data_IF_415932646799
#
_entry.id   IF_415932646799
#
_cell.length_a   1.000
_cell.length_b   1.000
_cell.length_c   1.000
_cell.angle_alpha   90.00
_cell.angle_beta   90.00
_cell.angle_gamma   90.00
#
_symmetry.space_group_name_H-M   'P 1'
#
loop_
_entity.id
_entity.type
_entity.pdbx_description
1 polymer ?
#
# COMPACT_ATOMS: atom_id res chain seq x y z
N UNK A 1 -21.56 -0.74 -5.64
CA UNK A 1 -21.12 -2.51 -5.53
C UNK A 1 -19.51 -2.91 -5.12
N UNK A 2 -19.50 -3.20 -3.97
CA UNK A 2 -18.04 -3.56 -3.09
C UNK A 2 -18.29 -4.57 -2.38
N UNK A 3 -19.03 -5.65 -2.99
CA UNK A 3 -19.23 -7.35 -1.98
C UNK A 3 -18.40 -7.87 -2.28
N UNK A 4 -17.74 -8.52 -3.01
CA UNK A 4 -17.05 -9.48 -4.10
C UNK A 4 -15.66 -10.06 -3.79
N UNK A 5 -15.29 -8.52 -2.59
CA UNK A 5 -13.53 -8.54 -1.84
C UNK A 5 -13.46 -9.55 -0.82
N UNK A 6 -14.39 -10.40 -0.29
CA UNK A 6 -14.18 -10.99 1.30
C UNK A 6 -14.85 -12.58 0.83
N UNK A 7 -15.84 -13.07 -0.04
CA UNK A 7 -16.33 -13.97 -0.23
C UNK A 7 -14.87 -15.21 -0.89
N UNK A 8 -14.01 -14.70 -1.87
CA UNK A 8 -13.15 -15.69 -2.11
C UNK A 8 -11.69 -16.01 -1.37
N UNK A 9 -11.76 -15.25 -0.72
CA UNK A 9 -10.52 -15.20 0.52
C UNK A 9 -11.01 -16.59 1.67
N UNK A 10 -12.44 -16.50 1.69
CA UNK A 10 -13.02 -17.34 2.88
C UNK A 10 -13.22 -18.92 2.31
N UNK A 11 -13.56 -19.19 0.86
CA UNK A 11 -14.08 -20.41 1.02
C UNK A 11 -12.90 -21.44 0.54
N UNK A 12 -11.89 -21.61 0.56
CA UNK A 12 -10.56 -22.60 0.73
C UNK A 12 -9.65 -22.46 1.64
N UNK A 13 -10.62 -22.37 3.10
CA UNK A 13 -9.92 -23.40 4.58
C UNK A 13 -11.12 -24.24 5.06
N UNK A 14 -11.47 -24.96 4.13
CA UNK A 14 -12.88 -26.02 4.44
C UNK A 14 -12.19 -27.21 4.47
N UNK A 15 -11.22 -27.60 4.07
CA UNK A 15 -10.68 -29.30 3.80
C UNK A 15 -9.40 -29.08 4.84
N UNK A 16 -9.38 -29.16 6.08
CA UNK A 16 -8.10 -29.03 7.18
C UNK A 16 -6.61 -30.14 6.50
N UNK A 17 -5.54 -29.71 6.21
CA UNK A 17 -4.53 -30.18 5.63
C UNK A 17 -3.62 -29.29 5.87
N UNK A 18 -3.11 -29.14 7.35
CA UNK A 18 -2.19 -28.33 7.81
C UNK A 18 -0.66 -28.89 7.46
N UNK A 19 0.63 -28.54 6.79
CA UNK A 19 1.48 -29.13 5.67
C UNK A 19 2.32 -28.60 5.03
N UNK A 20 3.09 -27.40 5.22
CA UNK A 20 3.77 -26.65 4.29
C UNK A 20 3.62 -25.28 4.84
N UNK A 21 4.40 -23.96 5.60
CA UNK A 21 4.45 -22.87 6.19
C UNK A 21 3.90 -22.15 4.97
N UNK A 22 2.67 -21.00 5.47
CA UNK A 22 2.42 -20.31 4.89
C UNK A 22 3.21 -18.93 4.51
N UNK A 23 4.37 -19.08 3.81
CA UNK A 23 4.86 -18.10 3.34
C UNK A 23 4.79 -18.49 1.56
N UNK A 24 4.10 -18.94 0.63
CA UNK A 24 3.50 -18.82 -0.75
C UNK A 24 2.92 -17.76 -0.54
N UNK A 25 3.89 -16.53 -0.58
CA UNK A 25 3.77 -15.64 -1.20
C UNK A 25 3.20 -15.71 -2.52
N UNK A 26 1.90 -15.31 -3.06
CA UNK A 26 1.11 -15.65 -4.08
C UNK A 26 2.30 -14.40 -5.05
N UNK A 27 3.25 -14.56 -5.77
CA UNK A 27 4.17 -13.85 -6.86
C UNK A 27 2.54 -13.15 -7.65
N UNK A 28 2.71 -11.76 -7.47
CA UNK A 28 1.30 -11.22 -8.31
C UNK A 28 2.59 -11.59 -9.94
N UNK A 29 0.87 -11.77 -10.76
CA UNK A 29 1.13 -11.40 -11.94
C UNK A 29 1.20 -10.08 -12.73
N UNK A 30 2.29 -9.75 -13.48
CA UNK A 30 1.97 -8.44 -13.88
C UNK A 30 0.97 -8.00 -14.60
N UNK A 31 0.45 -9.05 -15.57
CA UNK A 31 -0.92 -9.27 -16.10
C UNK A 31 -2.11 -8.77 -15.15
N UNK A 32 -2.23 -9.41 -13.81
CA UNK A 32 -3.39 -8.81 -13.01
C UNK A 32 -3.55 -7.51 -12.53
N UNK A 33 -1.75 -6.57 -12.21
CA UNK A 33 -1.64 -5.42 -11.93
C UNK A 33 -1.79 -4.67 -13.25
N UNK A 34 -1.62 -4.83 -14.78
CA UNK A 34 -2.44 -4.46 -14.99
C UNK A 34 -4.06 -4.29 -15.42
N UNK A 35 -4.14 -5.51 -15.43
CA UNK A 35 -5.92 -5.46 -15.44
C UNK A 35 -6.79 -4.84 -14.47
N UNK A 36 -6.02 -4.57 -13.36
CA UNK A 36 -6.71 -4.01 -12.27
C UNK A 36 -6.76 -2.53 -12.62
N UNK A 37 -5.48 -2.10 -13.12
CA UNK A 37 -5.12 -0.66 -13.33
C UNK A 37 -6.15 -0.15 -14.66
N UNK A 38 -6.57 -1.11 -15.66
CA UNK A 38 -7.11 -0.30 -16.76
C UNK A 38 -8.64 -0.56 -16.16
N UNK A 39 -9.16 -1.88 -15.36
CA UNK A 39 -10.43 -2.06 -14.67
C UNK A 39 -10.65 -0.54 -13.78
N UNK A 40 -9.85 -0.05 -13.42
CA UNK A 40 -10.45 0.65 -12.50
C UNK A 40 -9.71 2.26 -12.83
N UNK A 41 -10.15 3.11 -13.75
CA UNK A 41 -9.63 3.96 -14.94
C UNK A 41 -11.00 4.57 -14.13
N UNK A 42 -12.24 4.45 -13.59
CA UNK A 42 -13.66 5.27 -13.59
C UNK A 42 -13.76 5.06 -11.85
N UNK A 43 -12.84 4.91 -11.41
CA UNK A 43 -12.91 4.19 -9.63
C UNK A 43 -12.55 5.70 -8.92
N UNK A 44 -13.44 5.76 -8.00
CA UNK A 44 -13.19 7.08 -6.95
C UNK A 44 -12.11 6.65 -6.27
N UNK A 45 -12.00 5.11 -6.03
CA UNK A 45 -11.23 4.23 -4.79
C UNK A 45 -10.96 3.10 -4.84
N UNK A 46 -9.61 3.15 -5.10
CA UNK A 46 -9.33 1.98 -5.08
C UNK A 46 -8.03 1.33 -4.17
N UNK A 47 -8.63 0.13 -3.15
CA UNK A 47 -7.88 -0.75 -2.10
C UNK A 47 -7.62 -1.88 -2.64
N UNK A 48 -6.31 -2.05 -3.69
CA UNK A 48 -5.58 -3.29 -4.14
C UNK A 48 -4.23 -4.52 -3.22
N UNK A 49 -4.79 -4.08 -1.85
CA UNK A 49 -3.53 -5.03 -1.06
C UNK A 49 -3.17 -6.72 -0.88
N UNK A 50 -2.30 -6.82 -1.33
CA UNK A 50 -2.02 -8.53 -1.71
C UNK A 50 -2.48 -8.90 -3.21
N UNK A 51 -2.99 -8.26 -3.79
CA UNK A 51 -4.02 -9.16 -4.74
C UNK A 51 -2.64 -8.41 -5.92
N UNK A 52 -2.54 -7.16 -6.22
CA UNK A 52 -1.34 -6.45 -6.83
C UNK A 52 0.00 -5.84 -6.24
N UNK A 53 0.72 -6.66 -6.91
CA UNK A 53 2.66 -5.91 -6.53
C UNK A 53 2.35 -4.09 -6.86
N UNK A 54 2.44 -2.99 -6.40
CA UNK A 54 2.18 -1.47 -7.02
C UNK A 54 3.27 -1.30 -8.53
N UNK A 55 4.17 -2.13 -7.85
CA UNK A 55 4.96 -1.77 -9.53
C UNK A 55 4.61 -2.48 -10.81
N UNK A 56 3.56 -3.36 -10.54
CA UNK A 56 3.08 -3.96 -11.96
C UNK A 56 1.64 -2.93 -12.16
N UNK A 57 1.16 -2.28 -11.15
CA UNK A 57 -0.26 -1.14 -11.86
C UNK A 57 0.50 0.38 -12.00
N UNK A 58 1.46 0.74 -11.46
CA UNK A 58 2.31 1.78 -12.25
C UNK A 58 3.26 1.66 -13.28
N UNK A 59 2.82 0.26 -14.05
CA UNK A 59 3.11 -0.14 -15.42
C UNK A 59 2.27 0.74 -16.49
N UNK A 60 2.13 2.11 -16.21
CA UNK A 60 1.49 2.83 -16.94
C UNK A 60 1.23 2.77 -18.24
N UNK A 61 0.57 3.01 -19.39
CA UNK A 61 -0.04 2.73 -20.68
C UNK A 61 0.12 4.56 -20.62
N UNK A 62 0.60 5.46 -21.67
CA UNK A 62 0.54 6.65 -21.56
C UNK A 62 -1.21 7.36 -22.01
N UNK A 63 -1.90 6.19 -22.25
CA UNK A 63 -3.31 6.11 -22.69
C UNK A 63 -4.27 6.55 -21.38
N UNK A 64 -3.79 5.52 -20.07
CA UNK A 64 -4.41 5.56 -18.88
C UNK A 64 -4.53 6.94 -18.19
N UNK A 65 -5.88 7.01 -17.78
CA UNK A 65 -6.35 8.17 -17.03
C UNK A 65 -7.29 7.82 -15.76
N UNK A 66 -7.12 8.24 -14.50
CA UNK A 66 -8.06 8.12 -13.38
C UNK A 66 -8.64 9.36 -13.42
N UNK A 67 -9.50 10.11 -13.92
CA UNK A 67 -10.30 11.31 -13.73
C UNK A 67 -10.93 11.46 -12.45
N UNK A 68 -11.63 10.24 -12.30
CA UNK A 68 -12.12 10.55 -10.32
C UNK A 68 -11.63 9.93 -9.64
N UNK A 69 -10.11 9.54 -9.89
CA UNK A 69 -9.60 8.40 -8.61
C UNK A 69 -8.73 9.69 -7.72
N UNK A 70 -9.44 9.82 -6.26
CA UNK A 70 -9.41 10.45 -4.96
C UNK A 70 -8.21 9.65 -4.03
N UNK A 71 -8.63 8.20 -3.90
CA UNK A 71 -7.73 7.28 -3.05
C UNK A 71 -7.60 6.29 -3.79
N UNK A 72 -6.23 6.05 -3.72
CA UNK A 72 -5.45 4.69 -4.05
C UNK A 72 -4.88 4.12 -2.97
N UNK A 73 -4.57 2.80 -2.36
CA UNK A 73 -3.87 2.13 -1.55
C UNK A 73 -3.59 0.79 -1.98
N UNK A 74 -2.28 0.59 -1.95
CA UNK A 74 -1.20 -0.50 -2.75
C UNK A 74 -0.36 -1.44 -2.02
N UNK A 75 -0.25 -2.80 -2.51
CA UNK A 75 0.82 -3.23 -1.73
C UNK A 75 2.39 -3.04 -2.67
N UNK A 76 3.52 -3.53 -1.79
CA UNK A 76 4.27 -3.51 -2.66
C UNK A 76 5.30 -4.56 -2.35
N UNK A 77 6.01 -5.43 -2.87
CA UNK A 77 6.75 -6.25 -1.66
C UNK A 77 8.37 -5.67 -2.27
N UNK A 78 8.53 -4.58 -2.61
CA UNK A 78 9.65 -3.47 -2.37
C UNK A 78 10.18 -3.18 -1.33
N UNK A 79 9.10 -2.84 -0.39
CA UNK A 79 9.18 -1.88 0.55
C UNK A 79 9.47 -3.19 1.88
N UNK A 80 10.21 -4.30 1.41
CA UNK A 80 10.50 -5.25 2.46
C UNK A 80 12.41 -5.27 2.65
N UNK A 81 13.18 -4.62 1.68
CA UNK A 81 14.68 -4.97 1.42
C UNK A 81 15.02 -3.28 1.98
N UNK A 82 15.60 -3.50 2.74
CA UNK A 82 16.70 -1.90 3.44
C UNK A 82 17.69 -1.54 2.28
N UNK A 83 18.08 -2.56 1.71
CA UNK A 83 19.18 -2.25 0.95
C UNK A 83 18.38 -2.12 -0.54
N UNK A 84 17.42 -1.94 -0.90
CA UNK A 84 17.09 -1.69 -2.43
C UNK A 84 16.39 -0.13 -2.31
N UNK A 85 17.30 1.06 -1.91
CA UNK A 85 16.47 1.93 -2.46
C UNK A 85 16.73 2.47 -3.31
N UNK A 86 17.57 2.69 -3.81
CA UNK A 86 17.19 2.92 -5.74
C UNK A 86 15.87 1.93 -6.41
N UNK A 87 15.57 1.21 -5.88
CA UNK A 87 14.39 0.25 -6.57
C UNK A 87 13.02 1.05 -6.18
N UNK A 88 12.97 1.44 -4.63
CA UNK A 88 12.29 1.97 -3.97
C UNK A 88 12.14 3.64 -4.65
N UNK A 89 13.01 4.30 -5.17
CA UNK A 89 13.04 5.50 -5.39
C UNK A 89 12.54 5.27 -6.81
N UNK A 90 12.92 4.66 -7.61
CA UNK A 90 12.41 4.48 -9.00
C UNK A 90 10.55 3.93 -9.01
N UNK A 91 10.11 3.28 -7.93
CA UNK A 91 8.75 2.42 -7.69
C UNK A 91 8.26 4.29 -7.46
N UNK A 92 8.55 5.42 -6.72
CA UNK A 92 7.82 6.14 -6.00
C UNK A 92 8.03 7.40 -7.01
N UNK A 93 9.21 7.37 -8.15
CA UNK A 93 9.09 8.07 -9.20
C UNK A 93 7.88 7.60 -9.89
N UNK A 94 7.77 6.35 -9.98
CA UNK A 94 6.20 5.52 -10.99
C UNK A 94 5.34 5.93 -10.13
N UNK A 95 4.92 5.90 -9.47
CA UNK A 95 3.86 6.51 -8.80
C UNK A 95 3.50 7.72 -8.79
N UNK A 96 4.57 8.66 -9.02
CA UNK A 96 4.13 10.42 -9.46
C UNK A 96 4.24 10.15 -10.55
N UNK A 97 4.33 9.52 -11.34
CA UNK A 97 4.53 9.80 -12.77
C UNK A 97 2.73 9.14 -13.22
N UNK A 98 1.98 8.14 -12.10
CA UNK A 98 0.84 7.76 -11.77
C UNK A 98 0.16 8.71 -11.37
N UNK A 99 -0.04 9.22 -10.08
CA UNK A 99 -0.24 10.41 -10.14
C UNK A 99 -0.67 11.58 -10.92
N UNK A 100 0.06 11.98 -11.85
CA UNK A 100 0.29 12.82 -12.83
C UNK A 100 -1.32 12.72 -13.87
N UNK A 101 -1.28 11.28 -13.63
CA UNK A 101 -2.60 11.17 -14.52
C UNK A 101 -3.65 11.16 -13.44
N UNK A 102 -3.75 11.15 -12.50
CA UNK A 102 -5.32 11.08 -11.65
C UNK A 102 -5.30 13.13 -10.70
N UNK A 103 -5.86 13.03 -11.61
CA UNK A 103 -6.23 14.89 -11.59
C UNK A 103 -7.11 15.39 -10.16
N UNK A 104 -7.48 14.31 -9.67
CA UNK A 104 -8.39 14.69 -8.58
C UNK A 104 -7.78 13.58 -7.19
N UNK A 105 -6.52 13.13 -7.18
CA UNK A 105 -5.67 12.68 -6.41
C UNK A 105 -5.77 13.12 -5.03
N UNK A 106 -6.30 12.78 -4.06
CA UNK A 106 -6.32 13.38 -2.60
C UNK A 106 -4.97 12.27 -1.54
N UNK A 107 -4.96 11.28 -1.98
CA UNK A 107 -4.44 10.01 -1.14
C UNK A 107 -4.12 9.14 -2.14
N UNK A 108 -2.44 8.86 -1.59
CA UNK A 108 -1.96 7.57 -2.41
C UNK A 108 -1.09 6.95 -1.59
N UNK A 109 -1.52 5.39 -1.17
CA UNK A 109 -0.45 4.86 0.09
C UNK A 109 0.09 3.65 -0.74
N UNK A 110 1.50 3.65 -0.77
CA UNK A 110 2.21 2.21 -0.92
C UNK A 110 2.45 1.75 0.01
N UNK A 111 2.04 0.62 0.79
CA UNK A 111 2.64 0.12 1.73
C UNK A 111 3.19 -1.32 1.72
N UNK A 112 3.86 -2.29 2.66
CA UNK A 112 4.31 -3.34 3.52
C UNK A 112 4.30 -3.69 4.41
N UNK A 113 4.23 -4.84 4.89
CA UNK A 113 4.33 -5.47 6.36
C UNK A 113 4.18 -7.24 6.83
N UNK A 114 5.34 -7.38 7.73
CA UNK A 114 5.41 -8.83 7.93
C UNK A 114 6.02 -8.85 9.42
N UNK A 115 6.24 -10.07 9.76
CA UNK A 115 6.86 -9.79 11.52
C UNK A 115 8.32 -9.03 11.45
N UNK A 116 8.57 -8.28 12.30
CA UNK A 116 9.63 -7.82 12.37
C UNK A 116 9.72 -6.22 11.31
N UNK A 117 9.29 -6.14 10.26
CA UNK A 117 9.04 -5.52 8.72
C UNK A 117 8.10 -4.21 8.20
N UNK A 118 7.85 -3.30 8.30
CA UNK A 118 7.36 -2.60 8.22
C UNK A 118 7.05 -1.15 7.08
N UNK A 119 6.76 -0.65 6.22
CA UNK A 119 7.28 0.48 5.70
C UNK A 119 5.31 0.94 5.02
N UNK A 120 5.27 2.29 4.96
CA UNK A 120 4.56 3.16 4.22
C UNK A 120 5.10 4.52 3.60
N UNK A 121 4.97 4.52 2.23
CA UNK A 121 5.25 5.55 1.62
C UNK A 121 3.66 6.33 1.14
N UNK A 122 3.19 7.53 2.19
CA UNK A 122 1.88 8.19 1.50
C UNK A 122 2.16 8.99 1.23
N UNK A 123 1.60 9.94 0.13
CA UNK A 123 1.05 11.59 -0.32
C UNK A 123 -0.69 11.65 0.01
N UNK A 124 -0.16 12.69 0.50
CA UNK A 124 -1.54 13.05 1.16
C UNK A 124 -1.46 15.02 0.42
N UNK A 125 -2.90 15.20 0.38
CA UNK A 125 -3.26 16.50 0.14
C UNK A 125 -4.12 16.73 1.16
N UNK A 126 -3.75 18.66 1.48
CA UNK A 126 -4.45 19.03 2.58
C UNK A 126 -5.61 19.71 2.28
N UNK A 127 -6.44 19.25 2.65
CA UNK A 127 -7.80 20.68 2.02
C UNK A 127 -7.54 21.44 2.63
N UNK A 128 -8.47 22.59 1.53
CA UNK A 128 -8.25 24.07 2.06
C UNK A 128 -6.98 24.67 2.28
N UNK A 129 -6.02 24.13 1.98
CA UNK A 129 -4.54 24.63 2.42
C UNK A 129 -3.68 25.11 1.10
N UNK A 130 -3.57 24.03 -0.22
CA UNK A 130 -2.83 24.37 -1.17
C UNK A 130 -1.63 23.63 -0.88
N UNK A 131 -1.50 22.88 0.10
CA UNK A 131 -0.70 22.33 0.65
C UNK A 131 -0.35 20.50 0.40
N UNK A 132 0.82 19.51 0.21
CA UNK A 132 0.67 18.55 0.30
C UNK A 132 1.38 17.72 0.96
N UNK A 133 1.69 16.61 1.64
CA UNK A 133 2.50 15.96 2.54
C UNK A 133 2.92 15.09 1.80
N UNK A 134 4.24 14.38 1.63
CA UNK A 134 4.72 12.75 1.36
C UNK A 134 5.06 12.71 2.93
N UNK A 135 5.17 11.53 3.63
CA UNK A 135 4.93 10.34 4.70
C UNK A 135 5.87 9.09 4.43
N UNK A 136 7.03 8.98 4.88
CA UNK A 136 7.53 7.81 5.18
C UNK A 136 7.76 7.47 6.62
N UNK A 137 6.41 6.01 6.92
CA UNK A 137 6.83 5.64 8.14
C UNK A 137 7.02 4.08 8.05
N UNK A 138 7.96 4.08 8.94
CA UNK A 138 8.25 2.59 8.93
C UNK A 138 8.95 1.68 10.40
N UNK A 139 9.59 0.59 9.90
CA UNK A 139 10.53 0.23 10.60
C UNK A 139 12.05 0.72 10.56
N UNK A 140 12.27 1.33 9.57
CA UNK A 140 13.49 1.64 8.87
C UNK A 140 13.12 2.70 8.39
N UNK A 141 14.65 3.89 8.17
CA UNK A 141 14.56 4.83 7.62
C UNK A 141 14.79 5.22 6.20
N UNK A 142 13.92 5.83 5.30
CA UNK A 142 14.53 5.88 4.24
C UNK A 142 14.52 7.30 3.25
N UNK A 143 15.64 7.61 3.43
CA UNK A 143 15.64 9.23 2.89
C UNK A 143 15.24 9.40 1.53
N UNK A 144 13.62 10.28 1.09
CA UNK A 144 13.20 10.88 0.14
C UNK A 144 14.67 11.65 -0.31
N UNK A 145 15.03 10.62 -1.67
CA UNK A 145 15.93 11.89 -2.44
C UNK A 145 15.41 12.54 -3.60
N UNK A 146 16.45 13.85 -3.72
CA UNK A 146 15.73 14.91 -4.29
C UNK A 146 15.47 14.57 -5.73
N UNK A 147 15.41 13.48 -6.79
CA UNK A 147 14.76 12.87 -7.52
C UNK A 147 13.23 12.67 -7.37
N UNK A 148 13.09 11.48 -6.58
CA UNK A 148 11.67 11.14 -6.51
C UNK A 148 11.24 12.58 -5.63
N UNK A 149 11.88 13.52 -4.97
CA UNK A 149 10.93 14.89 -4.45
C UNK A 149 10.05 15.69 -5.66
N UNK A 150 11.06 15.60 -6.74
CA UNK A 150 10.75 16.80 -8.11
C UNK A 150 9.70 15.94 -8.49
N UNK A 151 9.59 14.55 -9.02
CA UNK A 151 8.77 13.90 -9.30
C UNK A 151 7.52 14.32 -8.80
N UNK A 152 7.23 14.57 -7.17
CA UNK A 152 6.31 14.58 -6.34
C UNK A 152 5.59 15.89 -6.27
N UNK A 153 6.97 17.12 -6.48
CA UNK A 153 6.31 18.09 -6.76
C UNK A 153 5.90 19.02 -8.07
N UNK A 154 6.35 18.20 -9.33
CA UNK A 154 5.32 18.28 -10.60
C UNK A 154 4.05 17.73 -9.85
N UNK A 155 3.39 16.35 -9.13
CA UNK A 155 2.32 16.05 -9.05
C UNK A 155 1.44 17.27 -8.16
N UNK A 156 2.01 18.07 -7.56
CA UNK A 156 2.15 19.46 -6.71
C UNK A 156 1.04 20.45 -7.70
N UNK A 157 2.14 21.20 -8.87
CA UNK A 157 2.21 21.99 -9.69
C UNK A 157 0.73 21.87 -10.46
N UNK A 158 0.35 20.42 -10.63
CA UNK A 158 -0.78 20.05 -11.04
C UNK A 158 -2.61 20.32 -10.35
N UNK A 159 -1.87 20.75 -9.00
CA UNK A 159 -3.44 20.65 -7.90
C UNK A 159 -2.87 22.63 -7.59
N UNK A 160 -2.29 23.12 -8.17
CA UNK A 160 -1.59 24.63 -7.69
C UNK A 160 -1.19 24.37 -6.21
N UNK A 161 -0.69 23.93 -5.56
CA UNK A 161 -0.06 23.13 -4.54
C UNK A 161 1.01 24.53 -4.55
N UNK A 162 1.74 24.77 -3.31
CA UNK A 162 2.55 26.01 -3.23
C UNK A 162 3.59 25.12 -2.17
N UNK A 163 3.31 24.14 -1.29
CA UNK A 163 4.03 23.62 -0.33
C UNK A 163 3.84 21.88 -0.56
N UNK A 164 5.17 21.45 -0.75
CA UNK A 164 5.03 20.13 -0.69
C UNK A 164 5.94 19.36 0.79
N UNK A 165 5.40 18.95 1.92
CA UNK A 165 6.43 18.98 3.18
C UNK A 165 6.29 17.21 2.97
N UNK A 166 8.11 16.91 3.82
CA UNK A 166 8.55 15.95 3.53
C UNK A 166 8.25 15.80 5.34
N UNK A 167 8.00 14.20 5.68
CA UNK A 167 7.87 13.73 7.21
C UNK A 167 8.35 12.35 7.23
N UNK A 168 9.36 12.20 7.85
CA UNK A 168 9.52 10.62 8.23
C UNK A 168 9.37 10.57 9.88
N UNK A 169 8.42 9.02 9.96
CA UNK A 169 8.08 8.31 11.21
C UNK A 169 8.97 6.73 11.30
N UNK A 170 9.42 6.85 12.64
CA UNK A 170 9.66 5.58 12.79
C UNK A 170 9.01 4.58 13.53
N UNK A 171 8.35 3.43 12.93
CA UNK A 171 7.81 2.51 14.10
C UNK A 171 9.13 1.23 14.91
N UNK A 172 8.39 0.66 16.00
CA UNK A 172 9.53 0.04 16.62
C UNK A 172 9.20 -1.48 15.82
N UNK A 173 10.55 -2.32 15.17
CA UNK A 173 9.83 -3.89 15.20
C UNK A 173 9.59 -4.43 15.49
N UNK A 174 9.68 -4.02 17.28
CA UNK A 174 9.53 -5.52 18.08
C UNK A 174 7.68 -5.27 18.21
N UNK A 175 6.89 -4.17 17.46
CA UNK A 175 5.58 -4.33 17.53
C UNK A 175 5.10 -4.81 16.61
N UNK A 176 5.66 -5.13 15.31
CA UNK A 176 5.11 -5.43 14.38
C UNK A 176 5.57 -7.05 14.47
N UNK A 177 4.05 -8.02 14.82
CA UNK A 177 3.94 -9.84 15.35
C UNK A 177 3.70 -9.91 14.26
N UNK A 178 2.95 -9.09 12.96
CA UNK A 178 1.81 -9.13 12.02
C UNK A 178 1.91 -8.56 10.76
N UNK A 179 1.20 -8.96 9.78
CA UNK A 179 0.83 -8.21 8.62
C UNK A 179 -0.43 -7.09 9.54
N UNK A 180 -1.32 -7.87 10.10
CA UNK A 180 -2.45 -6.97 10.88
C UNK A 180 -1.57 -6.32 11.73
N UNK A 181 -0.68 -6.34 12.62
CA UNK A 181 -0.07 -5.22 13.30
C UNK A 181 0.55 -4.35 12.35
N UNK A 182 1.14 -4.72 11.49
CA UNK A 182 1.91 -3.53 10.42
C UNK A 182 0.79 -2.40 10.06
N UNK A 183 -0.58 -3.38 9.84
CA UNK A 183 -1.48 -2.50 8.84
C UNK A 183 -1.93 -1.05 10.27
N UNK A 184 -2.09 -1.90 11.52
CA UNK A 184 -2.40 -1.08 12.50
C UNK A 184 -1.29 0.10 13.32
N UNK A 185 -0.48 0.00 12.89
CA UNK A 185 0.95 0.78 13.17
C UNK A 185 1.30 1.34 12.42
N UNK A 186 1.47 1.24 10.94
CA UNK A 186 1.30 2.42 10.01
C UNK A 186 0.18 2.99 9.97
N UNK A 187 -0.79 3.25 10.43
CA UNK A 187 -2.19 3.91 10.43
C UNK A 187 -2.62 4.31 8.90
N UNK A 188 -2.64 2.93 7.81
CA UNK A 188 -3.31 3.37 6.38
C UNK A 188 -4.56 4.14 7.18
N UNK A 189 -4.79 5.01 5.64
CA UNK A 189 -6.15 5.62 5.60
C UNK A 189 -7.45 4.01 5.64
N UNK A 190 -8.46 4.54 6.75
CA UNK A 190 -9.41 3.37 6.52
C UNK A 190 -10.24 2.78 5.19
N UNK A 191 -9.57 2.90 4.29
CA UNK A 191 -9.78 2.05 3.58
C UNK A 191 -9.34 0.94 2.74
N UNK A 192 -7.95 0.69 3.34
CA UNK A 192 -7.07 -0.49 3.36
C UNK A 192 -8.04 -1.67 3.35
N UNK A 193 -8.27 -1.39 4.90
CA UNK A 193 -9.41 -2.76 5.60
C UNK A 193 -10.37 -1.80 6.85
N UNK A 194 -11.23 -2.26 6.65
CA UNK A 194 -12.55 -1.93 7.80
C UNK A 194 -11.97 -2.06 8.80
N UNK A 195 -12.53 -1.43 9.82
CA UNK A 195 -11.69 -1.58 11.59
C UNK A 195 -11.87 -3.05 11.98
N UNK A 196 -13.67 -3.39 11.69
CA UNK A 196 -14.01 -4.74 12.20
C UNK A 196 -13.41 -6.06 11.45
N UNK A 197 -12.80 -5.87 9.74
CA UNK A 197 -12.63 -6.78 9.56
C UNK A 197 -10.62 -6.75 10.32
N UNK A 198 -10.12 -5.55 10.60
CA UNK A 198 -8.91 -6.06 10.97
C UNK A 198 -8.93 -6.19 12.08
N UNK A 199 -9.80 -6.18 12.99
CA UNK A 199 -9.44 -6.37 14.84
C UNK A 199 -9.86 -8.52 14.44
N UNK A 200 -10.89 -8.64 13.46
CA UNK A 200 -11.05 -10.83 13.13
C UNK A 200 -9.94 -10.80 12.75
N UNK A 201 -8.74 -10.61 11.88
CA UNK A 201 -7.46 -10.77 11.50
C UNK A 201 -6.54 -10.92 12.45
N UNK A 202 -6.62 -10.04 13.48
CA UNK A 202 -6.03 -9.81 14.43
C UNK A 202 -6.30 -10.56 15.58
N UNK A 203 -7.41 -11.30 16.08
CA UNK A 203 -7.88 -11.77 16.21
C UNK A 203 -7.75 -13.53 15.89
N UNK A 204 -7.74 -14.00 14.90
CA UNK A 204 -7.54 -14.54 14.51
C UNK A 204 -5.96 -15.53 14.56
N UNK A 205 -5.27 -14.33 14.28
CA UNK A 205 -3.99 -14.87 13.91
C UNK A 205 -3.40 -14.89 15.47
N UNK A 206 -3.57 -14.15 16.46
CA UNK A 206 -3.71 -14.74 18.18
C UNK A 206 -3.90 -16.16 18.46
N UNK A 207 -5.29 -16.08 17.67
CA UNK A 207 -5.53 -17.57 18.06
C UNK A 207 -4.92 -18.69 17.54
N UNK A 208 -4.51 -18.24 16.69
CA UNK A 208 -2.94 -19.34 15.59
C UNK A 208 -2.31 -19.44 16.40
N UNK A 209 -1.39 -18.28 17.15
CA UNK A 209 -0.06 -18.00 17.41
C UNK A 209 -0.58 -19.00 19.23
N UNK A 210 -1.51 -19.09 19.96
CA UNK A 210 -1.96 -19.69 20.59
C UNK A 210 -2.21 -20.88 20.36
N UNK A 211 -2.48 -21.69 19.63
CA UNK A 211 -2.52 -23.40 19.51
C UNK A 211 -1.07 -24.12 19.18
N UNK A 212 -0.07 -23.13 18.92
CA UNK A 212 1.27 -23.97 19.14
C UNK A 212 1.56 -24.21 20.85
N UNK A 213 1.35 -24.89 21.18
CA UNK A 213 1.99 -25.95 21.59
C UNK A 213 1.56 -26.59 23.05
N UNK A 214 0.40 -27.63 22.48
CA UNK A 214 0.36 -29.17 23.34
C UNK A 214 0.81 -30.35 22.36
N UNK A 215 1.92 -30.67 22.44
CA UNK A 215 2.82 -31.70 22.06
C UNK A 215 2.82 -32.62 20.79
#
# INVERSE_FOLDING_TARGET
MAILFLKVFMQRFLDGEDLAGCESIRNPVPAVGRMIALTSLSLEHLAASFIIDASHFFAIDPSWEWPNLTSLVLTCRLLKLEDDSTKIDALLQAAAAAALKMPRLETMEIWNGRKGLAALFQYRMIRGSRQARILWRGTWKHPIRPSVLQAWEAVGNLHAIWRLDVVQEQVDKAAIQSHGDALHHLMLSGQAIRSVSLQQIQREQKFLEGVEVVS
#
